data_IF_641525941802
#
_entry.id   IF_641525941802
#
_cell.length_a   1.000
_cell.length_b   1.000
_cell.length_c   1.000
_cell.angle_alpha   90.00
_cell.angle_beta   90.00
_cell.angle_gamma   90.00
#
_symmetry.space_group_name_H-M   'P 1'
#
loop_
_entity.id
_entity.type
_entity.pdbx_description
1 polymer ?
#
# COMPACT_ATOMS: atom_id res chain seq x y z
N UNK A 1 11.00 5.45 -12.62
CA UNK A 1 11.63 3.79 -12.60
C UNK A 1 12.56 4.13 -14.50
N UNK A 2 13.46 3.83 -14.42
CA UNK A 2 14.99 4.17 -15.29
C UNK A 2 15.34 2.31 -15.65
N UNK A 3 15.01 1.97 -17.17
CA UNK A 3 15.61 1.08 -17.86
C UNK A 3 16.62 1.27 -18.57
N UNK A 4 17.87 0.56 -18.54
CA UNK A 4 18.89 0.47 -19.60
C UNK A 4 19.06 -0.53 -20.49
N UNK A 5 18.73 -0.34 -21.71
CA UNK A 5 18.75 -1.72 -22.35
C UNK A 5 20.52 -1.16 -23.50
N UNK A 6 20.93 -2.78 -23.47
CA UNK A 6 22.46 -2.63 -23.72
C UNK A 6 22.85 -3.49 -24.84
N UNK A 7 23.18 -3.50 -26.28
CA UNK A 7 23.38 -4.24 -27.18
C UNK A 7 24.89 -4.05 -28.29
N UNK A 8 25.55 -5.20 -28.10
CA UNK A 8 26.69 -4.91 -28.34
C UNK A 8 26.78 -4.85 -29.88
N UNK A 9 25.85 -5.09 -30.85
CA UNK A 9 25.87 -5.13 -32.27
C UNK A 9 23.92 -4.56 -32.14
N UNK A 10 24.18 -3.68 -33.14
CA UNK A 10 22.65 -3.38 -33.83
C UNK A 10 21.39 -4.60 -33.70
N UNK A 11 20.37 -4.12 -33.14
CA UNK A 11 19.83 -5.65 -32.96
C UNK A 11 18.04 -4.81 -32.42
N UNK A 12 17.54 -5.15 -33.33
CA UNK A 12 15.90 -4.67 -33.75
C UNK A 12 14.82 -5.87 -32.85
N UNK A 13 13.96 -5.38 -31.52
CA UNK A 13 13.46 -6.00 -31.27
C UNK A 13 12.59 -4.79 -30.36
N UNK A 14 11.35 -5.46 -29.78
CA UNK A 14 10.38 -4.64 -29.10
C UNK A 14 10.66 -4.94 -27.40
N UNK A 15 10.18 -3.69 -26.91
CA UNK A 15 10.06 -3.98 -25.51
C UNK A 15 8.27 -3.68 -25.50
N UNK A 16 7.89 -4.37 -24.33
CA UNK A 16 6.36 -3.88 -24.05
C UNK A 16 6.22 -3.53 -22.60
N UNK A 17 6.05 -2.64 -22.21
CA UNK A 17 6.17 -1.83 -21.16
C UNK A 17 4.43 -1.99 -20.83
N UNK A 18 4.39 -2.43 -19.54
CA UNK A 18 2.93 -2.55 -19.33
C UNK A 18 2.94 -0.99 -17.94
N UNK A 19 1.99 -0.52 -18.65
CA UNK A 19 1.54 0.47 -18.16
C UNK A 19 0.03 -0.05 -17.50
N UNK A 20 0.14 0.98 -15.74
CA UNK A 20 -0.44 0.20 -14.92
C UNK A 20 -1.97 0.80 -15.24
N UNK A 21 -2.70 0.50 -14.71
CA UNK A 21 -4.01 1.30 -15.21
C UNK A 21 -4.23 2.48 -14.29
N UNK A 22 -3.84 1.98 -12.46
CA UNK A 22 -3.37 3.39 -12.03
C UNK A 22 -2.86 4.55 -12.34
N UNK A 23 -2.27 4.08 -13.24
CA UNK A 23 -0.59 5.55 -13.56
C UNK A 23 -1.26 6.48 -15.01
N UNK A 24 -2.32 7.14 -14.10
CA UNK A 24 -2.76 8.24 -14.92
C UNK A 24 -1.83 9.43 -14.89
N UNK A 25 -1.54 10.09 -16.40
CA UNK A 25 -0.33 10.57 -16.98
C UNK A 25 0.95 10.01 -16.58
N UNK A 26 1.14 8.72 -17.26
CA UNK A 26 1.85 8.43 -17.25
C UNK A 26 2.96 8.60 -18.37
N UNK A 27 4.16 8.34 -18.31
CA UNK A 27 5.01 9.20 -19.69
C UNK A 27 6.51 8.21 -20.16
N UNK A 28 6.71 8.19 -21.42
CA UNK A 28 8.05 7.76 -21.33
C UNK A 28 8.99 8.92 -22.12
N UNK A 29 10.59 8.38 -21.44
CA UNK A 29 11.55 8.94 -22.59
C UNK A 29 12.53 8.39 -22.68
N UNK A 30 12.57 8.30 -24.42
CA UNK A 30 13.94 7.14 -24.99
C UNK A 30 14.82 8.04 -24.97
N UNK A 31 16.22 7.60 -24.75
CA UNK A 31 17.78 8.39 -24.88
C UNK A 31 17.74 9.94 -24.80
N UNK A 32 16.90 10.46 -23.82
CA UNK A 32 17.10 12.10 -23.01
C UNK A 32 15.82 12.53 -24.17
N UNK A 33 15.27 12.06 -25.11
CA UNK A 33 14.11 12.87 -25.88
C UNK A 33 13.02 13.36 -25.27
N UNK A 34 12.01 13.83 -26.34
CA UNK A 34 10.90 14.23 -25.92
C UNK A 34 10.00 12.83 -25.09
N UNK A 35 9.30 13.70 -23.97
CA UNK A 35 8.27 13.09 -23.22
C UNK A 35 7.19 12.70 -24.11
N UNK A 36 6.97 11.13 -23.82
CA UNK A 36 5.65 10.59 -24.78
C UNK A 36 4.63 10.26 -23.86
N UNK A 37 3.33 10.47 -24.21
CA UNK A 37 2.15 10.06 -23.25
C UNK A 37 1.86 8.72 -23.34
N UNK A 38 1.66 8.10 -22.47
CA UNK A 38 1.45 6.41 -21.81
C UNK A 38 -0.19 5.93 -21.59
N UNK A 39 -0.43 5.22 -22.61
CA UNK A 39 -2.41 4.68 -22.33
C UNK A 39 -2.12 4.17 -21.04
N UNK A 40 -2.89 4.46 -19.63
CA UNK A 40 -2.91 3.44 -18.53
C UNK A 40 -3.79 1.96 -18.74
N UNK A 41 -3.48 1.27 -18.22
CA UNK A 41 -4.27 -0.42 -18.58
C UNK A 41 -4.03 -1.22 -19.69
N UNK A 42 -2.97 -0.53 -20.61
CA UNK A 42 -2.40 -1.82 -21.47
C UNK A 42 -1.10 -1.62 -21.39
N UNK A 43 -0.39 -2.38 -22.75
CA UNK A 43 1.02 -2.62 -22.91
C UNK A 43 1.57 -1.36 -24.27
N UNK A 44 2.47 -0.77 -23.94
CA UNK A 44 3.16 0.24 -25.19
C UNK A 44 4.33 -0.66 -25.62
N UNK A 45 3.84 -0.88 -27.07
CA UNK A 45 5.27 -1.40 -27.48
C UNK A 45 6.20 -0.28 -27.95
N UNK A 46 7.42 -0.41 -27.68
CA UNK A 46 8.49 0.22 -27.88
C UNK A 46 9.84 -0.86 -28.83
N UNK A 47 9.17 -0.16 -30.35
CA UNK A 47 9.74 -1.29 -30.82
C UNK A 47 11.00 -0.38 -31.72
N UNK A 48 12.31 -0.84 -31.33
CA UNK A 48 13.54 -0.08 -32.24
C UNK A 48 14.81 -0.77 -32.50
N UNK A 49 15.90 -0.15 -33.20
CA UNK A 49 17.27 -0.77 -33.58
C UNK A 49 17.32 -0.28 -32.00
N UNK A 50 18.39 -1.43 -31.50
CA UNK A 50 19.51 -0.87 -30.04
C UNK A 50 20.64 -1.23 -30.45
N UNK A 51 20.93 -0.22 -30.31
CA UNK A 51 23.18 -0.06 -30.59
C UNK A 51 23.60 0.81 -29.18
N UNK A 52 24.25 0.12 -28.81
CA UNK A 52 25.01 0.22 -27.28
C UNK A 52 24.03 0.43 -26.37
N UNK A 53 24.13 1.31 -25.47
CA UNK A 53 23.00 1.72 -24.09
C UNK A 53 22.44 2.68 -24.17
N UNK A 54 21.22 2.49 -23.86
CA UNK A 54 20.27 3.08 -24.33
C UNK A 54 19.35 3.00 -23.31
N UNK A 55 18.97 4.43 -22.97
CA UNK A 55 18.06 4.56 -21.38
C UNK A 55 16.51 4.80 -22.40
N UNK A 56 15.93 4.47 -20.82
CA UNK A 56 14.57 4.63 -21.29
C UNK A 56 13.78 4.67 -20.17
N UNK A 57 13.58 5.79 -19.84
CA UNK A 57 12.70 6.63 -18.42
C UNK A 57 11.41 6.40 -18.68
N UNK A 58 10.43 6.25 -17.54
CA UNK A 58 9.10 5.62 -17.16
C UNK A 58 8.40 6.36 -16.39
N UNK A 59 7.82 6.95 -15.99
CA UNK A 59 7.23 7.77 -14.96
C UNK A 59 5.83 7.31 -14.91
N UNK A 60 5.67 7.07 -13.88
CA UNK A 60 3.93 6.49 -13.36
C UNK A 60 3.78 7.25 -11.86
N UNK A 61 2.81 8.62 -12.42
CA UNK A 61 2.20 8.64 -11.23
C UNK A 61 1.29 8.10 -10.14
N UNK A 62 1.65 8.16 -9.19
CA UNK A 62 1.24 7.35 -7.88
C UNK A 62 0.28 8.04 -6.83
N UNK A 63 -0.81 8.67 -8.32
CA UNK A 63 -1.80 9.47 -6.62
C UNK A 63 -2.69 8.82 -5.86
N UNK A 64 -2.97 9.90 -4.44
CA UNK A 64 -4.13 9.02 -3.91
C UNK A 64 -5.17 8.75 -4.16
N UNK A 65 -5.65 7.37 -3.85
CA UNK A 65 -6.94 6.91 -4.19
C UNK A 65 -7.71 6.61 -2.58
N UNK A 66 -8.78 7.07 -2.71
CA UNK A 66 -10.10 6.57 -1.68
C UNK A 66 -10.87 5.29 -2.04
N UNK A 67 -10.94 4.46 -2.25
CA UNK A 67 -11.97 3.58 -2.28
C UNK A 67 -13.00 2.96 -1.56
N UNK A 68 -14.24 3.01 -1.87
CA UNK A 68 -15.57 2.24 -0.87
C UNK A 68 -15.41 0.56 -0.79
N UNK A 69 -15.56 0.48 0.22
CA UNK A 69 -15.58 -1.50 0.50
C UNK A 69 -16.80 -1.71 1.01
N UNK A 70 -16.92 -2.79 1.65
CA UNK A 70 -18.24 -3.43 2.81
C UNK A 70 -18.48 -2.62 3.65
N UNK A 71 -20.12 -2.44 3.33
CA UNK A 71 -20.35 -1.60 4.43
C UNK A 71 -19.83 0.47 4.40
N UNK A 72 -19.77 0.94 3.04
CA UNK A 72 -18.91 1.93 2.77
C UNK A 72 -17.81 2.34 3.73
N UNK A 73 -16.95 1.00 4.46
CA UNK A 73 -15.79 1.25 5.07
C UNK A 73 -15.09 2.05 3.51
N UNK A 74 -13.77 2.96 4.18
CA UNK A 74 -12.63 3.18 2.94
C UNK A 74 -11.61 2.70 3.11
N UNK A 75 -10.78 2.52 2.47
CA UNK A 75 -9.30 1.96 1.80
C UNK A 75 -8.97 3.06 1.06
N UNK A 76 -7.22 2.83 1.97
CA UNK A 76 -6.40 4.11 1.29
C UNK A 76 -5.43 3.25 0.32
N UNK A 77 -5.39 3.36 -0.60
CA UNK A 77 -4.31 3.47 -2.22
C UNK A 77 -3.45 4.21 -2.75
N UNK A 78 -2.07 4.03 -2.89
CA UNK A 78 -1.29 5.11 -3.38
C UNK A 78 -0.06 3.77 -4.85
N UNK A 79 -0.53 4.35 -6.00
CA UNK A 79 -0.44 3.21 -6.74
C UNK A 79 -0.52 2.01 -6.90
N UNK A 80 0.33 1.13 -6.74
CA UNK A 80 0.20 -0.27 -6.79
C UNK A 80 -0.43 -0.60 -4.82
N UNK A 81 -0.31 0.14 -4.27
CA UNK A 81 -0.19 0.04 -2.39
C UNK A 81 -1.22 0.05 -2.11
N UNK A 82 -2.21 -0.94 -1.51
CA UNK A 82 -3.03 -0.19 -0.59
C UNK A 82 -2.78 -0.49 0.92
N UNK A 83 -2.95 0.34 1.81
CA UNK A 83 -2.28 0.65 2.99
C UNK A 83 -3.33 0.15 4.03
N UNK A 84 -2.47 -0.50 5.37
CA UNK A 84 -3.44 -0.80 6.36
C UNK A 84 -2.51 -0.08 7.19
N UNK A 85 -3.25 -0.32 8.72
CA UNK A 85 -2.95 0.37 10.14
C UNK A 85 -1.68 -0.24 10.65
N UNK A 86 -1.09 0.12 11.23
CA UNK A 86 0.18 0.16 11.70
C UNK A 86 0.05 -0.28 13.06
N UNK A 87 0.14 -1.75 13.47
CA UNK A 87 -0.32 -1.89 14.79
C UNK A 87 1.26 -2.83 15.30
N UNK A 88 1.15 -2.05 16.98
CA UNK A 88 1.89 -2.82 17.76
C UNK A 88 1.27 -4.33 17.96
N UNK A 89 2.46 -5.10 17.65
CA UNK A 89 2.17 -6.97 17.76
C UNK A 89 2.67 -7.61 19.26
N UNK A 90 1.80 -8.35 19.69
CA UNK A 90 2.55 -9.64 20.64
C UNK A 90 2.55 -10.70 19.91
N UNK A 91 3.67 -11.69 20.18
CA UNK A 91 3.30 -12.66 19.21
C UNK A 91 3.87 -14.12 20.15
N UNK A 92 3.24 -14.70 20.84
CA UNK A 92 3.48 -15.58 21.75
C UNK A 92 3.14 -17.09 20.99
N UNK A 93 4.41 -18.44 20.69
CA UNK A 93 4.17 -19.40 19.96
C UNK A 93 3.31 -20.05 21.02
N UNK A 94 2.60 -21.09 20.68
CA UNK A 94 1.49 -21.69 21.18
C UNK A 94 1.46 -23.13 20.69
N UNK A 95 1.03 -23.70 21.29
CA UNK A 95 0.84 -25.72 21.04
C UNK A 95 2.72 -26.29 20.98
N UNK A 96 3.60 -25.44 21.89
CA UNK A 96 4.72 -25.96 21.66
C UNK A 96 5.68 -27.03 21.95
N UNK A 97 4.25 -27.40 22.99
CA UNK A 97 4.67 -28.87 23.61
C UNK A 97 4.02 -30.04 22.62
N UNK A 98 3.27 -29.54 21.04
CA UNK A 98 2.57 -30.78 20.02
C UNK A 98 3.68 -31.11 19.35
N UNK A 99 3.84 -32.76 18.85
CA UNK A 99 4.98 -32.83 17.90
C UNK A 99 4.49 -32.38 16.51
N UNK A 100 5.75 -31.69 15.85
CA UNK A 100 6.05 -31.04 14.78
C UNK A 100 5.62 -29.62 14.61
N UNK A 101 5.26 -29.07 15.94
CA UNK A 101 5.44 -27.73 16.11
C UNK A 101 6.93 -26.83 16.61
N UNK A 102 7.43 -27.40 16.97
CA UNK A 102 8.93 -26.79 17.14
C UNK A 102 9.24 -25.92 16.25
N UNK A 103 10.22 -24.98 16.28
CA UNK A 103 11.25 -24.03 15.93
C UNK A 103 12.01 -25.07 14.41
N UNK A 104 12.04 -24.65 13.32
CA UNK A 104 11.53 -23.32 12.85
C UNK A 104 9.83 -23.54 12.62
N UNK A 105 9.23 -24.33 12.92
CA UNK A 105 8.05 -24.81 12.35
C UNK A 105 6.77 -24.38 13.00
N UNK A 106 7.29 -23.48 14.57
CA UNK A 106 5.92 -23.05 15.35
C UNK A 106 5.04 -22.21 15.19
N UNK A 107 3.81 -22.76 15.73
CA UNK A 107 2.73 -22.02 15.50
C UNK A 107 2.74 -20.41 16.89
N UNK A 108 2.01 -19.56 15.89
CA UNK A 108 1.92 -18.00 16.61
C UNK A 108 0.77 -17.94 16.98
N UNK A 109 0.13 -17.53 17.74
CA UNK A 109 -0.68 -16.57 17.97
C UNK A 109 -0.56 -14.91 18.20
N UNK A 110 -1.32 -14.41 17.29
CA UNK A 110 -0.48 -12.48 17.05
C UNK A 110 -1.17 -11.81 17.55
N UNK A 111 -1.74 -10.69 18.80
CA UNK A 111 -2.33 -9.81 18.91
C UNK A 111 -1.88 -8.83 19.25
N UNK A 112 -2.68 -7.33 18.46
CA UNK A 112 -2.44 -6.21 18.66
C UNK A 112 -1.96 -5.89 19.93
N UNK A 113 -1.22 -4.96 20.39
CA UNK A 113 -0.76 -4.49 21.82
C UNK A 113 -1.24 -2.68 21.89
N UNK A 114 -1.28 -2.12 20.43
CA UNK A 114 -1.93 -0.81 20.28
C UNK A 114 -3.99 -1.34 19.95
N UNK A 115 -4.83 -0.46 19.89
CA UNK A 115 -5.80 -0.08 19.35
C UNK A 115 -5.60 0.04 18.23
N UNK A 116 -6.84 -0.80 17.46
CA UNK A 116 -7.09 -0.70 16.11
C UNK A 116 -8.05 -0.47 15.32
N UNK A 117 -9.66 0.00 16.67
CA UNK A 117 -10.48 0.20 16.15
C UNK A 117 -11.12 2.09 15.68
N UNK A 118 -9.83 2.22 14.50
CA UNK A 118 -10.02 4.13 14.06
C UNK A 118 -10.85 4.00 12.83
N UNK A 119 -11.60 5.17 13.02
CA UNK A 119 -11.99 5.79 11.83
C UNK A 119 -11.39 6.79 11.10
N UNK A 120 -10.68 6.98 10.35
CA UNK A 120 -9.75 7.83 9.82
C UNK A 120 -11.06 9.53 9.35
N UNK A 121 -10.30 10.19 9.38
CA UNK A 121 -10.80 11.60 9.04
C UNK A 121 -10.06 11.98 7.96
N UNK A 122 -10.93 12.20 7.03
CA UNK A 122 -10.31 12.35 5.64
C UNK A 122 -10.97 12.83 4.70
N UNK A 123 -10.60 13.61 4.31
CA UNK A 123 -11.40 14.60 2.50
C UNK A 123 -11.16 13.23 1.55
N UNK A 124 -12.09 12.81 1.27
CA UNK A 124 -12.16 11.70 0.23
C UNK A 124 -12.30 12.38 -1.60
N UNK A 125 -12.70 13.58 -1.35
CA UNK A 125 -12.63 14.26 -2.47
C UNK A 125 -11.33 14.84 -3.06
N UNK A 126 -10.67 15.00 -1.80
CA UNK A 126 -9.11 15.34 -1.97
C UNK A 126 -8.66 14.69 -1.20
N UNK A 127 -7.92 13.84 -1.02
CA UNK A 127 -7.64 12.52 0.19
C UNK A 127 -5.96 12.92 0.27
N UNK A 128 -5.27 13.66 -0.48
CA UNK A 128 -4.24 14.31 -0.38
C UNK A 128 -3.84 15.42 0.72
N UNK A 129 -4.70 16.12 0.61
CA UNK A 129 -4.91 16.84 1.50
C UNK A 129 -5.36 16.45 3.37
N UNK A 130 -5.40 15.41 3.70
CA UNK A 130 -5.70 14.67 5.23
C UNK A 130 -4.47 13.31 5.05
N UNK A 131 -3.85 12.68 4.00
CA UNK A 131 -2.83 11.69 3.92
C UNK A 131 -1.22 12.29 3.71
N UNK A 132 -0.27 12.08 4.93
CA UNK A 132 1.21 12.26 4.13
C UNK A 132 1.64 11.24 3.70
N UNK A 133 2.54 11.17 2.93
CA UNK A 133 3.53 9.94 2.21
C UNK A 133 4.57 10.09 2.65
N UNK A 134 5.70 8.80 3.00
CA UNK A 134 6.83 8.97 3.40
C UNK A 134 7.50 7.78 2.80
N UNK A 135 8.65 7.98 1.92
CA UNK A 135 9.26 6.89 1.31
C UNK A 135 10.74 6.82 1.58
N UNK A 136 10.96 5.40 2.01
CA UNK A 136 11.89 5.14 3.29
C UNK A 136 12.97 3.99 2.71
N UNK A 137 14.12 4.13 2.76
CA UNK A 137 15.22 3.06 2.06
C UNK A 137 14.66 1.38 2.37
N UNK A 138 14.62 0.25 1.19
CA UNK A 138 14.17 -0.63 1.65
C UNK A 138 14.78 -1.39 2.72
N UNK A 139 14.45 -2.06 3.67
CA UNK A 139 14.62 -2.53 4.89
C UNK A 139 15.60 -4.08 4.68
N UNK A 140 16.05 -4.98 4.73
CA UNK A 140 16.52 -6.69 4.89
C UNK A 140 15.52 -7.20 4.88
N UNK A 141 13.86 -6.99 5.78
CA UNK A 141 13.23 -7.91 5.08
C UNK A 141 12.31 -7.11 4.36
N UNK A 142 11.73 -7.05 3.15
CA UNK A 142 10.93 -5.89 2.52
C UNK A 142 9.74 -5.81 2.81
N UNK A 143 8.82 -6.62 3.33
CA UNK A 143 7.33 -7.12 3.71
C UNK A 143 7.28 -7.59 5.03
N UNK A 144 8.33 -6.63 6.27
CA UNK A 144 8.30 -7.15 7.58
C UNK A 144 7.29 -5.58 7.76
N UNK A 145 6.68 -5.64 8.91
CA UNK A 145 6.23 -3.79 9.53
C UNK A 145 7.29 -3.20 9.93
N UNK A 146 8.20 -3.43 10.62
CA UNK A 146 10.16 -3.11 10.94
C UNK A 146 10.32 -2.49 9.22
N UNK A 147 11.35 -1.51 9.05
CA UNK A 147 11.76 -1.25 8.21
C UNK A 147 10.67 -1.35 6.47
N UNK A 148 9.30 -1.13 6.72
CA UNK A 148 8.20 -0.89 5.40
C UNK A 148 8.85 0.41 5.38
N UNK A 149 9.22 -0.06 3.63
CA UNK A 149 9.77 1.27 2.62
C UNK A 149 8.81 2.17 2.16
N UNK A 150 7.47 2.11 2.62
CA UNK A 150 6.68 3.30 2.55
C UNK A 150 5.81 3.33 3.61
N UNK A 151 5.38 4.69 4.11
CA UNK A 151 4.20 4.77 5.41
C UNK A 151 3.42 5.93 4.84
N UNK A 152 1.92 5.99 5.58
CA UNK A 152 1.75 7.21 5.16
C UNK A 152 0.83 7.35 6.61
N UNK A 153 0.54 8.90 6.88
CA UNK A 153 0.22 9.35 8.07
C UNK A 153 -1.57 9.98 7.99
N UNK A 154 -2.34 9.75 9.00
CA UNK A 154 -3.63 10.55 8.67
C UNK A 154 -4.34 10.25 10.30
N UNK A 155 -4.59 11.21 10.45
CA UNK A 155 -5.65 11.86 11.53
C UNK A 155 -6.75 10.59 11.71
N UNK A 156 -6.93 10.05 12.67
CA UNK A 156 -8.51 9.39 13.31
C UNK A 156 -8.58 9.59 14.68
N UNK A 157 -10.22 8.84 14.61
CA UNK A 157 -10.32 8.90 16.35
C UNK A 157 -10.77 7.28 16.07
N UNK A 158 -10.13 6.44 17.88
CA UNK A 158 -11.09 5.38 18.20
C UNK A 158 -12.91 5.25 18.27
N UNK A 159 -13.02 4.20 17.72
CA UNK A 159 -14.73 4.10 18.02
C UNK A 159 -15.29 2.96 18.85
N UNK A 160 -15.42 3.30 19.98
CA UNK A 160 -15.43 2.02 21.03
C UNK A 160 -16.83 1.53 20.90
N UNK A 161 -17.54 1.77 20.18
CA UNK A 161 -18.47 0.93 19.48
C UNK A 161 -17.92 -0.04 18.21
N UNK A 162 -17.22 -0.29 17.89
CA UNK A 162 -16.51 -1.31 16.99
C UNK A 162 -15.59 -1.76 17.62
N UNK A 163 -16.15 -3.24 18.27
CA UNK A 163 -15.47 -4.13 19.41
C UNK A 163 -14.89 -5.49 18.36
N UNK A 164 -13.99 -6.00 19.20
CA UNK A 164 -14.46 -7.94 18.78
C UNK A 164 -15.07 -8.34 19.07
N UNK A 165 -15.42 -9.70 17.81
CA UNK A 165 -16.87 -10.34 17.55
C UNK A 165 -15.58 -11.73 17.25
N UNK A 166 -15.95 -12.86 18.38
CA UNK A 166 -15.17 -14.48 18.00
C UNK A 166 -13.82 -13.78 17.61
N UNK A 167 -13.22 -13.07 18.21
CA UNK A 167 -11.68 -12.83 18.46
C UNK A 167 -10.32 -12.45 17.01
N UNK A 168 -11.81 -11.54 16.33
CA UNK A 168 -11.37 -10.73 15.58
C UNK A 168 -12.83 -9.34 15.15
N UNK A 169 -12.09 -8.26 14.30
CA UNK A 169 -12.54 -7.14 14.08
C UNK A 169 -14.43 -7.37 14.05
N UNK A 170 -15.41 -7.12 14.74
CA UNK A 170 -16.47 -7.00 14.66
C UNK A 170 -16.62 -6.45 13.08
N UNK A 171 -18.39 -6.31 12.57
CA UNK A 171 -18.67 -5.37 11.13
C UNK A 171 -18.56 -4.16 10.94
N UNK A 172 -17.77 -3.96 10.24
CA UNK A 172 -17.49 -2.16 10.20
C UNK A 172 -18.85 -1.76 9.82
N UNK A 173 -19.01 -0.71 10.46
CA UNK A 173 -20.85 0.01 10.92
C UNK A 173 -21.03 0.83 9.45
N UNK A 174 -22.56 0.42 8.70
CA UNK A 174 -22.40 0.78 7.58
C UNK A 174 -22.41 2.21 7.47
N UNK A 175 -23.34 2.95 8.29
CA UNK A 175 -22.97 4.37 8.76
C UNK A 175 -21.72 5.33 8.93
N UNK A 176 -21.67 6.20 8.59
CA UNK A 176 -20.79 7.19 9.68
C UNK A 176 -21.20 7.20 10.52
N UNK A 177 -19.70 6.86 11.26
CA UNK A 177 -19.57 7.23 13.35
C UNK A 177 -19.58 8.51 13.43
N UNK A 178 -20.06 8.84 14.91
CA UNK A 178 -19.12 9.57 15.58
C UNK A 178 -18.39 9.14 17.18
N UNK A 179 -17.47 9.96 17.44
CA UNK A 179 -16.57 9.85 18.30
C UNK A 179 -16.22 10.92 18.79
N UNK A 180 -16.25 10.96 20.11
CA UNK A 180 -15.17 12.27 20.96
C UNK A 180 -14.34 11.38 21.05
N UNK A 181 -14.15 10.90 20.90
CA UNK A 181 -12.46 10.27 21.44
C UNK A 181 -11.67 11.38 20.83
N UNK A 182 -10.32 11.97 21.66
CA UNK A 182 -9.24 12.37 21.00
C UNK A 182 -8.92 12.02 19.82
N UNK A 183 -8.09 12.92 18.85
CA UNK A 183 -7.84 12.84 17.08
C UNK A 183 -6.61 12.63 17.89
N UNK A 184 -5.78 11.28 16.97
CA UNK A 184 -4.62 10.28 16.84
C UNK A 184 -3.73 10.68 15.59
N UNK A 185 -2.83 10.88 15.71
CA UNK A 185 -1.81 10.60 14.43
C UNK A 185 -1.51 9.13 14.12
N UNK A 186 -2.51 8.73 13.52
CA UNK A 186 -2.05 6.96 12.64
C UNK A 186 -0.98 6.95 11.88
N UNK A 187 -0.08 5.92 11.74
CA UNK A 187 0.34 5.28 10.91
C UNK A 187 -0.12 4.52 10.31
N UNK A 188 -0.15 4.36 8.55
CA UNK A 188 -0.34 3.18 7.83
C UNK A 188 0.75 2.83 6.85
N UNK A 189 0.75 1.37 7.42
CA UNK A 189 1.92 0.80 6.20
C UNK A 189 1.26 0.06 4.90
N UNK A 190 1.90 -0.10 3.75
CA UNK A 190 1.69 -1.00 2.95
C UNK A 190 1.44 -2.81 3.50
N UNK A 191 -0.55 -2.94 2.70
CA UNK A 191 -0.77 -4.39 3.30
C UNK A 191 -0.22 -5.07 3.92
N UNK A 192 1.31 -5.57 2.45
CA UNK A 192 1.86 -6.74 2.50
C UNK A 192 3.01 -6.40 3.03
N UNK A 193 3.32 -5.01 4.10
CA UNK A 193 4.11 -4.81 4.87
C UNK A 193 3.62 -4.99 6.74
N UNK A 194 2.01 -5.37 6.80
CA UNK A 194 1.55 -6.11 8.47
C UNK A 194 1.08 -7.39 8.60
N UNK A 195 1.24 -7.85 9.92
CA UNK A 195 1.10 -9.09 10.04
C UNK A 195 -0.45 -9.16 10.63
N UNK A 196 -0.87 -8.17 11.31
CA UNK A 196 -2.32 -7.83 11.69
C UNK A 196 -3.18 -6.83 10.74
N UNK A 197 -4.31 -7.16 10.52
CA UNK A 197 -4.57 -6.16 9.27
C UNK A 197 -6.24 -5.63 9.48
N UNK A 198 -6.26 -3.70 9.14
CA UNK A 198 -7.17 -3.38 9.19
C UNK A 198 -6.76 -2.22 7.85
N UNK A 199 -7.34 -2.18 6.95
CA UNK A 199 -7.58 -1.82 5.60
C UNK A 199 -8.95 -0.84 5.42
N UNK A 200 -9.53 -1.72 5.92
CA UNK A 200 -11.33 -1.35 5.56
C UNK A 200 -11.61 -0.04 7.32
N UNK A 201 -11.40 1.42 6.75
CA UNK A 201 -11.74 2.18 8.17
C UNK A 201 -13.13 2.66 8.23
N UNK A 202 -13.87 2.04 9.04
CA UNK A 202 -15.38 2.94 9.25
C UNK A 202 -15.26 4.64 9.09
N UNK A 203 -15.83 4.65 8.48
CA UNK A 203 -16.17 6.43 8.61
C UNK A 203 -16.55 7.43 9.12
N UNK A 204 -15.76 8.53 9.89
CA UNK A 204 -16.45 9.49 10.63
C UNK A 204 -17.33 10.22 9.74
N UNK A 205 -18.21 10.75 10.77
CA UNK A 205 -18.95 11.73 10.34
C UNK A 205 -18.49 13.49 10.31
N UNK A 206 -17.89 14.12 9.39
CA UNK A 206 -17.42 15.09 9.03
C UNK A 206 -17.86 16.16 10.37
#
# INVERSE_FOLDING_TARGET
LKLTVTADKPARFPLLLRVPAWAQGATLRVAGGAEQPLKPGTFHRLEREWNGAVEVDLRFPMPVKTSRRYHGAVAIERGPLVYALALGEQWTQVNADKPHRQLPHGDFEVRPTTPWNYGLLLNEQNPETSLTFEERPVGARPFSPEGAPMAAKVQGRRLPNWKLAHNWAAEVPPDPQESREPLEDLTLLPYGCTNLRVTEFPRLKG
#
